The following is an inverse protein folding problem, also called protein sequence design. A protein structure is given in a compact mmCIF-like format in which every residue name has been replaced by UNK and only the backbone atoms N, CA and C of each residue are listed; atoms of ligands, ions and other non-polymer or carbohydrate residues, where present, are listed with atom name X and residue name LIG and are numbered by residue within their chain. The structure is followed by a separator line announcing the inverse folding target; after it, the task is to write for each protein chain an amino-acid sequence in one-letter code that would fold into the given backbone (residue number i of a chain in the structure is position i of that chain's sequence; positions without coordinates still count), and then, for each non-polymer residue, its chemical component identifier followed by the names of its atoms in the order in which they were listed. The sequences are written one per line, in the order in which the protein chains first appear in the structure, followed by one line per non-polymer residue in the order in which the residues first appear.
data_IF_513521205199
#
_entry.id   IF_513521205199
#
_cell.length_a   1.000
_cell.length_b   1.000
_cell.length_c   1.000
_cell.angle_alpha   90.00
_cell.angle_beta   90.00
_cell.angle_gamma   90.00
#
_symmetry.space_group_name_H-M   'P 1'
#
loop_
_entity.id
_entity.type
_entity.pdbx_description
1 polymer ?
#
# COMPACT_ATOMS: atom_id res chain seq x y z
N UNK A 1 -8.22 3.69 -0.92
CA UNK A 1 -8.51 4.28 1.00
C UNK A 1 -7.13 5.31 1.39
N UNK A 2 -6.12 4.60 0.86
CA UNK A 2 -4.55 5.39 0.37
C UNK A 2 -4.93 6.85 0.12
N UNK A 3 -5.40 6.89 -0.97
CA UNK A 3 -5.25 8.35 -1.41
C UNK A 3 -6.10 9.67 -0.97
N UNK A 4 -6.93 8.60 -0.59
CA UNK A 4 -8.62 9.13 0.50
C UNK A 4 -7.80 9.89 1.96
N UNK A 5 -7.02 9.34 2.76
CA UNK A 5 -5.97 9.43 3.62
C UNK A 5 -4.59 10.46 3.41
N UNK A 6 -4.22 9.97 2.22
CA UNK A 6 -3.67 11.15 1.47
C UNK A 6 -4.21 12.54 1.49
N UNK A 7 -5.49 12.76 0.87
CA UNK A 7 -5.96 14.22 1.21
C UNK A 7 -6.12 14.51 2.18
N UNK A 8 -6.98 14.12 3.08
CA UNK A 8 -6.96 14.38 4.59
C UNK A 8 -5.70 14.70 5.00
N UNK A 9 -4.50 13.95 4.53
CA UNK A 9 -3.23 14.73 5.29
C UNK A 9 -3.19 16.12 5.31
N UNK A 10 -3.46 16.18 4.05
CA UNK A 10 -2.73 16.92 3.27
C UNK A 10 -3.46 18.45 3.43
N UNK A 11 -4.56 18.44 3.70
CA UNK A 11 -5.81 19.49 4.30
C UNK A 11 -5.35 19.53 5.25
N UNK A 12 -5.27 18.76 6.36
CA UNK A 12 -4.84 19.45 7.79
C UNK A 12 -3.25 20.01 7.47
N UNK A 13 -2.28 19.63 6.86
CA UNK A 13 -1.07 20.80 6.58
C UNK A 13 -1.50 21.40 6.27
N UNK A 14 -1.97 22.05 5.18
CA UNK A 14 -2.53 23.27 4.75
C UNK A 14 -3.26 24.07 5.75
N UNK A 15 -3.77 23.71 6.20
CA UNK A 15 -4.76 24.36 7.58
C UNK A 15 -3.51 24.34 8.58
N UNK A 16 -2.57 23.80 8.98
CA UNK A 16 -1.73 24.70 10.15
C UNK A 16 -0.93 25.38 9.28
N UNK A 17 -0.35 25.55 7.81
CA UNK A 17 0.70 26.00 7.20
C UNK A 17 -0.19 27.61 7.27
N UNK A 18 -1.36 27.47 7.06
CA UNK A 18 -2.24 28.70 6.78
C UNK A 18 -1.64 29.40 8.00
N UNK A 19 -2.71 28.58 9.01
CA UNK A 19 -2.39 29.56 9.98
C UNK A 19 -1.22 29.95 10.79
N UNK A 20 0.01 29.62 9.99
CA UNK A 20 1.13 29.57 10.32
C UNK A 20 1.83 31.00 9.76
N UNK A 21 1.08 30.96 7.91
CA UNK A 21 1.07 32.16 7.39
C UNK A 21 0.39 33.44 7.99
N UNK A 22 -0.80 33.21 8.53
CA UNK A 22 -1.30 34.28 9.20
C UNK A 22 -0.36 34.93 10.47
N UNK A 23 0.07 34.04 11.14
CA UNK A 23 0.97 34.26 12.28
C UNK A 23 2.34 34.66 11.75
N UNK A 24 2.98 34.30 10.82
CA UNK A 24 4.23 35.29 10.06
C UNK A 24 3.98 36.68 9.86
N UNK A 25 2.37 36.51 8.91
CA UNK A 25 2.18 38.16 8.43
C UNK A 25 2.11 39.41 9.83
N UNK A 26 1.31 38.64 10.70
CA UNK A 26 1.60 39.60 12.37
C UNK A 26 3.07 39.92 12.81
N UNK A 27 3.56 38.82 12.86
CA UNK A 27 5.09 38.90 13.27
C UNK A 27 5.72 40.41 12.39
N UNK A 28 5.61 40.17 10.91
CA UNK A 28 6.52 40.83 9.94
C UNK A 28 5.87 42.60 10.48
N UNK A 29 4.78 42.05 10.66
CA UNK A 29 3.96 43.85 10.79
C UNK A 29 4.70 44.52 11.97
N UNK A 30 4.45 43.69 13.23
CA UNK A 30 4.57 43.99 14.08
C UNK A 30 6.56 44.70 14.53
N UNK A 31 7.38 43.10 13.79
CA UNK A 31 8.80 43.56 13.25
C UNK A 31 9.16 44.97 12.58
N UNK A 32 8.40 45.28 11.41
CA UNK A 32 8.31 46.12 10.86
C UNK A 32 8.17 47.88 11.75
N UNK A 33 7.30 47.42 12.53
CA UNK A 33 6.58 48.37 13.49
C UNK A 33 8.15 48.99 14.64
N UNK A 34 8.53 47.81 15.16
CA UNK A 34 9.27 48.13 16.27
C UNK A 34 10.80 48.55 15.92
N UNK A 35 10.70 48.62 14.31
CA UNK A 35 11.78 48.97 13.18
C UNK A 35 12.10 49.91 12.84
N UNK A 36 10.65 50.91 12.96
CA UNK A 36 10.31 51.92 12.91
C UNK A 36 10.19 53.11 14.14
N UNK A 37 10.06 52.07 15.49
CA UNK A 37 10.30 52.59 16.86
C UNK A 37 12.03 52.79 17.01
N UNK A 38 12.65 52.08 15.86
CA UNK A 38 14.19 51.98 16.43
C UNK A 38 14.60 51.10 17.55
N UNK A 39 13.55 50.00 17.53
CA UNK A 39 13.76 48.74 18.93
C UNK A 39 14.50 47.22 17.74
N UNK A 40 14.61 47.84 16.43
CA UNK A 40 15.06 46.92 15.81
C UNK A 40 15.38 47.22 14.72
N UNK A 41 16.28 46.07 13.66
CA UNK A 41 16.93 46.68 12.34
C UNK A 41 16.34 46.21 10.92
N UNK A 42 17.00 46.35 9.88
CA UNK A 42 16.33 46.26 8.36
C UNK A 42 16.58 44.74 8.43
N UNK A 43 17.40 44.04 8.97
CA UNK A 43 17.89 42.59 8.67
C UNK A 43 16.94 41.76 9.56
N UNK A 44 16.42 41.89 10.44
CA UNK A 44 15.39 41.57 11.57
C UNK A 44 14.20 41.28 10.38
N UNK A 45 13.81 42.72 9.65
CA UNK A 45 12.82 42.78 9.18
C UNK A 45 12.83 41.61 8.23
N UNK A 46 14.17 41.73 6.62
CA UNK A 46 14.14 41.34 5.89
C UNK A 46 14.42 39.55 6.61
N UNK A 47 14.95 38.98 7.67
CA UNK A 47 14.76 37.87 7.70
C UNK A 47 13.00 36.92 8.15
N UNK A 48 12.19 38.06 8.55
CA UNK A 48 10.94 37.57 8.93
C UNK A 48 10.38 37.76 7.57
N UNK A 49 10.34 38.84 6.71
CA UNK A 49 9.90 38.63 5.02
C UNK A 49 10.40 37.50 4.63
N UNK A 50 10.98 36.75 4.44
CA UNK A 50 11.58 35.86 3.76
C UNK A 50 11.05 34.71 4.46
N UNK A 51 10.92 34.24 6.20
CA UNK A 51 10.34 33.27 6.28
C UNK A 51 8.85 33.39 6.12
N UNK A 52 8.32 34.28 5.80
CA UNK A 52 6.76 34.19 5.40
C UNK A 52 6.55 34.03 4.09
N UNK A 53 7.85 34.75 2.95
CA UNK A 53 7.35 34.09 1.80
C UNK A 53 7.68 32.62 1.73
N UNK A 54 8.88 31.81 2.21
CA UNK A 54 9.07 30.76 2.55
C UNK A 54 7.90 29.86 2.61
N UNK A 55 7.17 30.54 4.04
CA UNK A 55 5.27 29.77 4.56
C UNK A 55 4.88 29.53 2.80
N UNK A 56 4.25 31.06 2.90
CA UNK A 56 3.51 31.77 1.50
C UNK A 56 3.72 30.04 -0.04
N UNK A 57 5.60 29.95 -0.29
CA UNK A 57 5.25 29.17 -0.86
C UNK A 57 4.84 27.69 -1.13
N UNK A 58 5.04 27.44 0.41
CA UNK A 58 4.53 25.91 1.06
C UNK A 58 3.21 26.07 0.88
N UNK A 59 2.60 26.94 1.05
CA UNK A 59 0.74 26.79 1.00
C UNK A 59 0.61 26.51 -0.57
N UNK A 60 1.37 27.32 -1.83
CA UNK A 60 0.84 27.02 -3.07
C UNK A 60 1.42 25.44 -3.14
N UNK A 61 2.51 24.80 -2.96
CA UNK A 61 3.33 23.33 -2.87
C UNK A 61 2.12 22.62 -2.62
N UNK A 62 1.41 22.62 -1.55
CA UNK A 62 0.60 22.12 -0.94
C UNK A 62 -1.36 21.76 -1.51
N UNK A 63 -1.07 22.89 -2.04
CA UNK A 63 -2.48 23.05 -2.84
C UNK A 63 -2.33 22.41 -4.29
N UNK A 64 -0.93 22.32 -4.77
CA UNK A 64 -0.97 21.65 -5.97
C UNK A 64 -0.20 20.05 -5.67
N UNK A 65 -0.19 19.90 -4.59
CA UNK A 65 -0.11 18.53 -4.18
C UNK A 65 -1.53 17.95 -3.97
N UNK A 66 -2.78 18.66 -3.24
CA UNK A 66 -4.00 18.34 -2.95
C UNK A 66 -4.62 18.02 -4.36
N UNK A 67 -4.29 18.72 -5.36
CA UNK A 67 -5.15 18.95 -6.59
C UNK A 67 -4.68 17.62 -7.38
N UNK A 68 -3.63 17.32 -7.91
CA UNK A 68 -2.22 16.01 -7.75
C UNK A 68 -3.34 14.66 -7.26
N UNK A 69 -3.55 14.45 -6.08
CA UNK A 69 -4.08 13.55 -5.83
C UNK A 69 -5.68 13.42 -5.36
N UNK A 70 -6.20 14.84 -5.68
CA UNK A 70 -7.93 14.55 -6.14
C UNK A 70 -7.67 14.26 -7.72
N UNK A 71 -6.96 14.55 -8.55
CA UNK A 71 -7.22 14.22 -9.92
C UNK A 71 -6.80 12.56 -9.73
N UNK A 72 -5.97 12.03 -9.48
CA UNK A 72 -5.52 10.76 -8.64
C UNK A 72 -6.75 9.62 -7.92
N UNK A 73 -7.50 10.48 -7.54
CA UNK A 73 -8.77 10.19 -7.16
C UNK A 73 -10.02 9.74 -7.97
N UNK A 74 -10.08 10.64 -8.62
CA UNK A 74 -10.81 10.76 -9.72
C UNK A 74 -10.85 9.70 -10.65
N UNK A 75 -9.11 9.60 -11.08
CA UNK A 75 -8.93 8.62 -12.03
C UNK A 75 -9.57 7.17 -11.95
N UNK A 76 -8.98 7.00 -10.39
CA UNK A 76 -9.81 5.69 -9.49
C UNK A 76 -11.35 5.50 -9.47
N UNK A 77 -11.70 6.59 -9.80
CA UNK A 77 -13.06 6.29 -9.35
C UNK A 77 -13.97 6.43 -11.25
N UNK A 78 -12.99 6.47 -12.01
CA UNK A 78 -13.51 7.06 -13.43
C UNK A 78 -14.60 7.87 -13.11
N UNK A 79 -14.57 9.12 -12.72
CA UNK A 79 -15.07 10.49 -12.88
C UNK A 79 -14.19 11.26 -13.24
N UNK A 80 -14.84 12.76 -13.80
CA UNK A 80 -14.36 14.12 -13.39
C UNK A 80 -13.74 14.55 -13.01
N UNK A 81 -12.37 15.03 -12.62
CA UNK A 81 -11.73 15.80 -11.63
C UNK A 81 -12.86 16.86 -11.28
N UNK A 82 -12.84 16.51 -9.53
CA UNK A 82 -13.63 17.88 -9.12
C UNK A 82 -13.56 17.94 -7.78
N UNK A 83 -13.67 18.44 -6.68
CA UNK A 83 -13.97 18.78 -5.68
C UNK A 83 -14.39 17.54 -4.97
N UNK A 84 -13.89 17.03 -3.94
CA UNK A 84 -14.47 15.96 -3.11
C UNK A 84 -15.02 16.11 -1.50
N UNK A 85 -16.07 15.98 -0.74
CA UNK A 85 -16.14 16.11 0.47
C UNK A 85 -15.20 15.28 1.09
N UNK A 86 -14.80 15.86 2.04
CA UNK A 86 -13.80 14.77 2.89
C UNK A 86 -14.36 15.36 4.32
N UNK A 87 -13.84 14.41 5.31
CA UNK A 87 -14.16 14.77 6.59
C UNK A 87 -12.59 15.44 7.22
N UNK A 88 -12.38 15.09 8.60
CA UNK A 88 -11.05 15.65 9.09
C UNK A 88 -10.26 14.63 9.29
N UNK A 89 -8.89 14.29 9.49
CA UNK A 89 -7.82 13.63 9.60
C UNK A 89 -7.68 12.98 11.40
N UNK A 90 -8.19 14.08 12.13
CA UNK A 90 -8.23 14.24 13.22
C UNK A 90 -9.30 13.32 14.11
N UNK A 91 -10.49 13.13 13.38
CA UNK A 91 -12.02 12.20 13.82
C UNK A 91 -11.50 11.14 13.66
N UNK A 92 -10.57 10.70 12.71
CA UNK A 92 -10.47 9.26 12.45
C UNK A 92 -10.17 8.52 14.06
N UNK A 93 -11.05 7.38 13.99
CA UNK A 93 -11.02 6.43 15.17
C UNK A 93 -10.40 4.90 14.68
N UNK A 94 -9.58 4.45 15.28
CA UNK A 94 -9.67 3.26 14.78
C UNK A 94 -9.19 2.40 16.42
N UNK A 95 -9.44 1.19 15.75
CA UNK A 95 -9.32 -0.43 17.09
C UNK A 95 -7.61 0.20 17.79
N UNK A 96 -7.62 0.10 19.10
CA UNK A 96 -6.77 0.75 20.21
C UNK A 96 -6.22 -0.66 20.26
N UNK A 97 -6.42 -1.87 20.24
CA UNK A 97 -5.69 -3.34 20.33
C UNK A 97 -5.76 -4.19 19.08
N UNK A 98 -3.99 -4.22 18.54
CA UNK A 98 -4.24 -5.43 18.09
C UNK A 98 -3.35 -5.87 18.79
N UNK A 99 -4.00 -6.89 19.01
CA UNK A 99 -2.94 -8.45 19.66
C UNK A 99 -1.84 -8.73 19.23
N UNK A 100 -0.52 -9.11 19.62
CA UNK A 100 0.52 -9.17 19.03
C UNK A 100 0.33 -11.14 18.90
N UNK A 101 0.54 -11.49 17.70
CA UNK A 101 0.26 -12.87 17.51
C UNK A 101 -0.84 -13.25 16.37
N UNK A 102 -0.86 -13.32 15.10
CA UNK A 102 -1.62 -13.41 14.29
C UNK A 102 -1.48 -15.21 13.92
N UNK A 103 -2.44 -15.29 14.48
CA UNK A 103 -2.61 -17.29 14.11
C UNK A 103 -2.42 -17.25 12.75
N UNK A 104 -1.53 -17.99 12.27
CA UNK A 104 -0.97 -18.55 10.82
C UNK A 104 -1.99 -19.19 9.83
N UNK A 105 -3.12 -19.42 10.60
CA UNK A 105 -4.57 -20.09 10.03
C UNK A 105 -5.36 -18.40 9.57
N UNK A 106 -5.14 -17.55 9.92
CA UNK A 106 -5.38 -16.47 8.91
C UNK A 106 -4.81 -15.73 8.04
N UNK A 107 -3.67 -15.97 7.69
CA UNK A 107 -2.35 -15.65 6.80
C UNK A 107 -3.24 -17.09 5.58
N UNK A 108 -3.35 -18.01 5.52
CA UNK A 108 -4.10 -18.71 4.76
C UNK A 108 -5.63 -18.40 3.95
N UNK A 109 -5.82 -17.06 4.51
CA UNK A 109 -7.29 -16.49 3.85
C UNK A 109 -6.13 -15.54 2.85
N UNK A 110 -5.14 -15.31 2.50
CA UNK A 110 -4.70 -14.10 1.74
C UNK A 110 -4.76 -15.23 0.63
N UNK A 111 -5.28 -14.24 -0.30
CA UNK A 111 -5.67 -14.60 -1.91
C UNK A 111 -3.80 -15.29 -2.43
N UNK A 112 -2.48 -14.67 -1.99
CA UNK A 112 -1.34 -15.13 -2.84
C UNK A 112 -0.53 -16.04 -2.24
N UNK A 113 -1.24 -16.58 -0.74
CA UNK A 113 -0.84 -17.87 -0.08
C UNK A 113 -0.96 -18.86 -1.02
N UNK A 114 -3.06 -18.75 -0.81
CA UNK A 114 -3.41 -19.69 -1.54
C UNK A 114 -3.18 -19.78 -3.32
N UNK A 115 -2.70 -19.08 -3.85
CA UNK A 115 -2.24 -19.08 -5.41
C UNK A 115 -1.07 -20.20 -5.25
N UNK A 116 -0.02 -19.63 -4.28
CA UNK A 116 1.07 -20.23 -4.33
C UNK A 116 0.92 -21.70 -3.63
N UNK A 117 -0.17 -22.06 -2.76
CA UNK A 117 -0.33 -23.35 -2.00
C UNK A 117 -1.65 -24.03 -3.34
N UNK A 118 -2.08 -23.58 -4.39
CA UNK A 118 -2.51 -24.26 -5.32
C UNK A 118 -1.93 -24.54 -6.76
N UNK A 119 -0.20 -23.41 -7.03
CA UNK A 119 0.66 -23.44 -7.99
C UNK A 119 1.51 -24.87 -7.54
N UNK A 120 1.30 -25.36 -5.67
CA UNK A 120 1.93 -26.62 -5.31
C UNK A 120 0.96 -28.26 -5.54
N UNK A 121 0.26 -27.55 -5.54
CA UNK A 121 -1.20 -28.64 -5.82
C UNK A 121 -1.48 -28.70 -7.19
N UNK A 122 -0.79 -28.00 -7.94
CA UNK A 122 -1.25 -28.62 -9.46
C UNK A 122 0.21 -29.06 -10.09
N UNK A 123 1.42 -28.94 -9.01
CA UNK A 123 2.99 -29.14 -9.44
C UNK A 123 3.12 -30.90 -8.89
N UNK A 124 2.33 -31.07 -7.82
CA UNK A 124 2.18 -32.29 -7.09
C UNK A 124 1.22 -33.41 -8.36
N UNK A 125 -0.11 -33.06 -8.73
CA UNK A 125 -0.90 -33.57 -9.57
C UNK A 125 0.10 -33.60 -10.90
N UNK A 126 0.90 -32.58 -11.11
CA UNK A 126 1.68 -33.02 -13.08
C UNK A 126 2.95 -34.01 -12.81
N UNK A 127 3.48 -34.17 -11.27
CA UNK A 127 4.86 -35.09 -11.01
C UNK A 127 3.87 -36.75 -10.81
N UNK A 128 2.44 -36.82 -10.18
CA UNK A 128 1.91 -37.89 -10.78
C UNK A 128 1.27 -38.10 -11.50
N UNK A 129 0.88 -37.50 -13.18
CA UNK A 129 0.73 -37.51 -14.10
C UNK A 129 2.03 -37.81 -14.73
N UNK A 130 3.50 -37.39 -14.24
CA UNK A 130 4.06 -37.96 -15.06
C UNK A 130 4.78 -39.33 -14.75
N UNK A 131 4.40 -39.87 -13.64
CA UNK A 131 4.63 -40.65 -12.98
C UNK A 131 3.59 -42.02 -13.87
N UNK A 132 2.26 -41.92 -14.14
CA UNK A 132 1.17 -42.34 -15.11
C UNK A 132 1.78 -42.80 -15.96
N UNK A 133 2.74 -42.31 -16.85
CA UNK A 133 3.70 -42.48 -17.74
C UNK A 133 4.49 -44.11 -17.84
N UNK A 134 4.90 -44.51 -16.42
CA UNK A 134 5.23 -45.61 -16.47
C UNK A 134 4.64 -46.97 -16.65
N UNK A 135 3.45 -46.55 -16.24
CA UNK A 135 1.89 -47.70 -16.32
C UNK A 135 1.80 -47.68 -18.03
N UNK A 136 1.10 -49.09 -18.42
CA UNK A 136 0.20 -48.91 -19.58
C UNK A 136 -0.79 -48.08 -19.43
N UNK A 137 -0.97 -47.66 -20.80
CA UNK A 137 -2.04 -47.00 -21.18
C UNK A 137 -3.39 -47.66 -21.91
N UNK A 138 -4.96 -47.72 -21.45
CA UNK A 138 -5.74 -48.07 -21.92
C UNK A 138 -6.59 -47.43 -22.83
N UNK A 139 -6.58 -47.98 -24.25
CA UNK A 139 -7.05 -46.45 -25.10
C UNK A 139 -8.00 -47.29 -25.42
N UNK A 140 -9.72 -46.82 -25.36
CA UNK A 140 -11.11 -47.44 -25.93
C UNK A 140 -11.52 -46.50 -27.20
N UNK A 141 -11.72 -46.97 -28.39
CA UNK A 141 -12.32 -46.19 -29.42
C UNK A 141 -12.95 -46.54 -30.05
N UNK A 142 -14.02 -46.18 -30.42
CA UNK A 142 -15.35 -46.77 -30.72
C UNK A 142 -15.82 -45.73 -32.28
N UNK A 143 -15.80 -46.58 -33.10
CA UNK A 143 -16.60 -46.01 -34.27
C UNK A 143 -18.19 -46.27 -34.41
N UNK A 144 -19.13 -45.60 -35.18
CA UNK A 144 -20.19 -45.69 -35.94
C UNK A 144 -20.76 -45.26 -36.88
N UNK A 145 -20.75 -45.42 -38.17
CA UNK A 145 -21.22 -45.16 -39.61
C UNK A 145 -21.89 -45.84 -40.09
N UNK A 146 -22.40 -45.50 -41.31
CA UNK A 146 -23.38 -45.80 -42.21
C UNK A 146 -22.13 -46.04 -43.54
N UNK A 147 -22.50 -47.44 -44.51
CA UNK A 147 -21.58 -47.39 -45.32
C UNK A 147 -22.22 -47.72 -46.58
N UNK A 148 -21.97 -46.96 -47.75
CA UNK A 148 -22.93 -47.22 -48.86
C UNK A 148 -21.62 -48.06 -49.96
N UNK A 149 -22.12 -48.68 -50.40
CA UNK A 149 -20.79 -49.59 -51.81
C UNK A 149 -21.02 -48.87 -53.35
N UNK A 150 -22.06 -47.88 -52.79
CA UNK A 150 -22.15 -47.37 -54.49
C UNK A 150 -21.92 -46.02 -54.73
N UNK A 151 -21.10 -45.27 -55.12
CA UNK A 151 -20.59 -43.71 -55.78
C UNK A 151 -21.33 -43.28 -55.61
N UNK A 152 -21.62 -41.95 -54.81
CA UNK A 152 -22.61 -40.47 -54.95
C UNK A 152 -23.65 -40.24 -54.26
N UNK A 153 -24.20 -41.52 -54.43
CA UNK A 153 -25.75 -41.50 -54.31
C UNK A 153 -26.36 -42.23 -53.29
N UNK A 154 -27.12 -42.10 -52.51
CA UNK A 154 -27.31 -43.00 -50.82
C UNK A 154 -28.40 -43.25 -51.93
N UNK A 155 -28.83 -44.62 -52.07
CA UNK A 155 -29.59 -45.50 -52.54
C UNK A 155 -30.06 -46.56 -51.69
N UNK A 156 -29.72 -46.69 -50.85
CA UNK A 156 -30.09 -47.79 -49.85
C UNK A 156 -29.16 -47.43 -48.36
N UNK A 157 -29.82 -47.21 -46.96
CA UNK A 157 -29.59 -47.03 -46.33
C UNK A 157 -29.13 -48.13 -45.32
N UNK A 158 -28.32 -48.59 -46.29
CA UNK A 158 -27.27 -49.77 -45.94
C UNK A 158 -26.87 -50.26 -45.03
N UNK A 159 -25.74 -50.79 -44.52
CA UNK A 159 -25.00 -51.57 -43.48
C UNK A 159 -24.48 -50.61 -42.44
N UNK A 160 -25.33 -50.11 -41.41
CA UNK A 160 -24.76 -49.90 -40.10
C UNK A 160 -23.55 -50.57 -40.05
N UNK A 161 -22.33 -50.02 -39.76
CA UNK A 161 -21.03 -50.25 -39.03
C UNK A 161 -20.74 -49.98 -37.87
N UNK A 162 -21.04 -50.88 -36.65
CA UNK A 162 -20.23 -49.86 -35.18
C UNK A 162 -18.74 -51.10 -34.99
N UNK A 163 -17.84 -50.18 -34.55
CA UNK A 163 -16.38 -51.09 -33.90
C UNK A 163 -16.10 -50.31 -32.83
N UNK A 164 -15.45 -51.13 -31.86
CA UNK A 164 -15.26 -50.85 -30.82
C UNK A 164 -13.89 -51.45 -30.44
N UNK A 165 -12.82 -50.73 -30.49
CA UNK A 165 -11.04 -51.02 -29.95
C UNK A 165 -10.65 -51.09 -28.69
N UNK A 166 -10.17 -51.84 -27.78
CA UNK A 166 -9.53 -51.90 -26.66
C UNK A 166 -8.13 -52.07 -27.07
N UNK A 167 -7.30 -51.28 -26.65
CA UNK A 167 -5.98 -50.97 -27.21
C UNK A 167 -5.12 -50.54 -26.00
N UNK A 168 -4.17 -51.60 -25.35
CA UNK A 168 -3.21 -51.73 -24.17
C UNK A 168 -1.95 -51.21 -24.81
N UNK A 169 -0.95 -50.34 -24.20
CA UNK A 169 0.09 -49.68 -24.66
C UNK A 169 1.00 -49.49 -23.88
N UNK A 170 2.30 -50.11 -23.67
CA UNK A 170 3.12 -49.48 -23.05
C UNK A 170 4.53 -49.63 -23.65
N UNK A 171 5.35 -48.16 -23.65
CA UNK A 171 6.72 -47.34 -24.05
C UNK A 171 7.54 -48.83 -23.31
N UNK A 172 8.39 -49.55 -23.76
CA UNK A 172 9.31 -50.60 -22.79
C UNK A 172 10.61 -49.56 -23.22
N UNK A 173 10.61 -48.65 -24.71
CA UNK A 173 12.19 -47.76 -24.56
C UNK A 173 11.91 -46.25 -25.35
N UNK A 174 12.01 -45.71 -24.13
CA UNK A 174 11.22 -44.42 -24.76
C UNK A 174 12.77 -43.56 -24.45
N UNK A 175 13.94 -43.73 -24.49
CA UNK A 175 15.22 -42.89 -24.82
C UNK A 175 15.55 -42.26 -23.82
N UNK A 176 14.84 -42.62 -22.19
CA UNK A 176 14.92 -42.46 -21.01
C UNK A 176 13.80 -40.82 -21.31
N UNK A 177 13.09 -40.38 -21.55
CA UNK A 177 12.41 -39.45 -21.60
C UNK A 177 11.34 -39.40 -20.80
N UNK A 178 10.91 -40.31 -20.28
CA UNK A 178 9.91 -40.60 -19.14
C UNK A 178 10.75 -40.37 -17.79
N UNK A 179 11.67 -41.04 -18.01
CA UNK A 179 12.87 -40.84 -16.98
C UNK A 179 12.92 -39.32 -16.44
N UNK A 180 13.50 -38.59 -17.46
CA UNK A 180 13.89 -37.08 -17.79
C UNK A 180 12.43 -36.32 -17.39
N UNK A 181 11.13 -36.74 -17.87
CA UNK A 181 9.85 -36.19 -17.50
C UNK A 181 9.49 -35.87 -15.91
N UNK A 182 10.13 -37.44 -15.86
CA UNK A 182 9.45 -37.44 -14.20
C UNK A 182 10.38 -37.07 -13.31
N UNK A 183 11.80 -36.65 -13.29
CA UNK A 183 12.81 -36.13 -12.94
C UNK A 183 12.34 -34.48 -12.70
N UNK A 184 12.44 -33.39 -13.81
CA UNK A 184 11.87 -32.48 -14.79
C UNK A 184 10.54 -31.79 -13.35
N UNK A 185 9.33 -33.19 -13.43
CA UNK A 185 8.49 -32.89 -13.09
C UNK A 185 8.52 -32.48 -11.17
N UNK A 186 9.44 -33.36 -10.46
CA UNK A 186 9.75 -33.69 -9.30
C UNK A 186 10.47 -32.36 -8.92
N UNK A 187 11.62 -32.27 -9.74
CA UNK A 187 12.27 -30.64 -9.73
C UNK A 187 11.38 -29.16 -9.86
N UNK A 188 9.97 -29.31 -10.37
CA UNK A 188 8.92 -28.45 -10.08
C UNK A 188 8.27 -28.31 -9.21
N UNK A 189 7.97 -29.50 -8.87
CA UNK A 189 7.43 -29.76 -7.59
C UNK A 189 8.04 -29.15 -5.96
N UNK A 190 9.05 -29.46 -6.16
CA UNK A 190 10.65 -28.98 -4.54
C UNK A 190 9.86 -27.23 -5.17
N UNK A 191 10.86 -26.87 -6.41
CA UNK A 191 10.26 -25.36 -6.63
C UNK A 191 9.40 -24.76 -6.27
N UNK A 192 7.92 -25.29 -6.53
CA UNK A 192 6.99 -25.02 -5.90
C UNK A 192 6.56 -24.75 -4.52
N UNK A 193 7.31 -25.84 -3.53
CA UNK A 193 6.89 -26.25 -2.66
C UNK A 193 8.17 -25.03 -1.72
N UNK A 194 8.98 -24.84 -2.41
CA UNK A 194 9.96 -23.65 -1.89
C UNK A 194 9.21 -22.11 -1.86
N UNK A 195 8.74 -22.51 -3.21
CA UNK A 195 7.99 -21.05 -3.86
C UNK A 195 6.54 -20.33 -2.38
N UNK A 196 6.01 -21.79 -2.58
CA UNK A 196 4.76 -21.66 -1.36
C UNK A 196 5.42 -21.37 0.04
N UNK A 197 6.69 -21.81 0.56
CA UNK A 197 7.03 -21.60 1.91
C UNK A 197 7.58 -19.79 2.02
N UNK A 198 7.97 -19.19 0.76
CA UNK A 198 8.73 -18.16 0.27
C UNK A 198 7.56 -17.18 0.59
N UNK A 199 5.95 -17.53 0.31
CA UNK A 199 4.70 -16.49 0.27
C UNK A 199 4.83 -16.65 1.74
N UNK A 200 4.76 -17.69 2.29
CA UNK A 200 4.11 -17.35 4.13
C UNK A 200 5.15 -16.83 4.55
N UNK A 201 6.40 -17.04 3.95
CA UNK A 201 7.40 -15.92 5.23
C UNK A 201 7.04 -14.37 5.05
N UNK A 202 7.01 -14.32 3.06
CA UNK A 202 6.69 -13.12 3.19
C UNK A 202 5.04 -12.32 3.60
N UNK A 203 4.33 -12.82 3.64
CA UNK A 203 3.02 -12.45 4.64
C UNK A 203 3.16 -12.66 5.84
N UNK A 204 4.06 -13.35 6.38
CA UNK A 204 4.36 -13.39 8.26
C UNK A 204 5.44 -12.08 8.56
N UNK A 205 6.07 -11.63 7.34
CA UNK A 205 7.15 -10.45 7.64
C UNK A 205 6.38 -9.03 7.06
N UNK A 206 5.40 -9.20 6.02
CA UNK A 206 4.36 -7.94 6.26
C UNK A 206 3.42 -7.85 7.32
N UNK A 207 2.82 -8.85 7.80
CA UNK A 207 2.18 -8.38 9.00
C UNK A 207 2.84 -7.98 10.28
N UNK A 208 3.97 -8.67 10.78
CA UNK A 208 4.72 -7.90 11.67
C UNK A 208 5.33 -6.74 11.14
N UNK A 209 5.88 -6.24 10.18
CA UNK A 209 6.37 -4.85 9.52
C UNK A 209 4.74 -4.11 9.94
N UNK A 210 3.52 -4.35 9.53
CA UNK A 210 2.40 -3.52 9.65
C UNK A 210 2.14 -3.62 10.92
N UNK A 211 2.26 -4.43 11.76
CA UNK A 211 1.99 -3.76 13.46
C UNK A 211 3.03 -3.12 14.07
N UNK A 212 4.60 -3.49 13.67
CA UNK A 212 5.54 -2.44 14.22
C UNK A 212 5.49 -1.81 13.72
N UNK A 213 4.78 -0.63 12.41
CA UNK A 213 4.96 0.47 11.85
C UNK A 213 3.49 0.91 12.59
N UNK A 214 2.50 0.03 13.16
CA UNK A 214 1.36 1.21 14.04
C UNK A 214 1.93 1.43 15.14
N UNK A 215 2.46 0.24 15.89
CA UNK A 215 2.91 0.36 17.66
C UNK A 215 3.85 1.47 17.73
N UNK A 216 4.89 1.52 16.67
CA UNK A 216 5.89 3.03 16.62
C UNK A 216 5.15 4.70 16.30
N UNK A 217 4.38 4.36 15.00
CA UNK A 217 3.51 5.71 15.41
C UNK A 217 3.13 6.19 16.31
N UNK A 218 2.09 4.92 17.22
CA UNK A 218 1.57 5.35 18.61
C UNK A 218 2.30 6.39 19.56
N UNK A 219 3.60 5.52 19.54
CA UNK A 219 4.66 5.93 20.61
C UNK A 219 5.07 7.01 20.02
N UNK A 220 5.49 7.54 18.92
CA UNK A 220 5.92 8.40 18.58
C UNK A 220 4.94 10.08 18.80
N UNK A 221 3.61 9.24 18.21
CA UNK A 221 2.10 10.12 18.04
C UNK A 221 2.49 10.53 19.59
N UNK A 222 2.62 10.06 20.96
CA UNK A 222 2.97 10.72 22.15
C UNK A 222 4.29 11.22 22.39
N UNK A 223 5.00 11.60 21.87
CA UNK A 223 6.49 12.39 21.81
C UNK A 223 6.44 13.40 21.36
N UNK A 224 5.73 13.48 19.50
CA UNK A 224 5.25 14.64 19.42
C UNK A 224 4.09 15.58 19.84
N UNK A 225 2.87 15.18 20.19
CA UNK A 225 2.38 15.91 21.21
C UNK A 225 3.44 17.25 22.24
N UNK A 226 4.17 15.99 23.18
CA UNK A 226 4.95 16.55 24.01
C UNK A 226 5.85 17.19 24.00
N UNK A 227 6.65 17.33 22.08
CA UNK A 227 6.87 18.57 21.63
C UNK A 227 6.75 19.50 21.10
N UNK A 228 5.46 19.26 20.56
CA UNK A 228 4.46 20.08 20.23
C UNK A 228 4.24 21.96 21.69
N UNK A 229 3.47 20.62 22.54
CA UNK A 229 3.70 21.26 23.89
C UNK A 229 4.47 22.28 24.26
N UNK A 230 5.99 22.00 24.73
CA UNK A 230 7.22 22.43 24.64
C UNK A 230 7.28 23.42 23.52
N UNK A 231 7.07 23.50 22.51
CA UNK A 231 7.19 24.56 21.37
C UNK A 231 6.32 25.65 21.38
N UNK A 232 5.39 25.90 21.50
CA UNK A 232 4.13 26.22 21.86
C UNK A 232 4.84 27.22 23.11
N UNK A 233 4.89 26.40 24.36
CA UNK A 233 5.32 27.26 25.69
C UNK A 233 6.72 27.84 25.10
N UNK A 234 7.26 27.37 24.93
CA UNK A 234 8.95 27.78 23.78
C UNK A 234 8.56 29.45 23.25
N UNK A 235 7.66 29.09 22.25
CA UNK A 235 7.07 30.16 21.69
C UNK A 235 6.67 31.27 22.61
N UNK A 236 5.59 31.14 23.16
CA UNK A 236 5.04 31.98 23.85
C UNK A 236 6.29 32.94 24.88
N UNK A 237 6.89 32.16 25.37
CA UNK A 237 7.59 32.58 26.45
C UNK A 237 8.80 33.40 25.44
N UNK A 238 9.19 32.88 24.20
CA UNK A 238 10.44 34.04 23.81
C UNK A 238 9.56 35.13 22.70
N UNK A 239 8.23 34.75 22.37
CA UNK A 239 7.75 36.60 21.76
C UNK A 239 7.44 37.61 23.09
N UNK A 240 7.13 37.11 24.22
CA UNK A 240 6.65 38.09 24.91
C UNK A 240 8.31 38.40 25.64
N UNK A 241 9.53 37.87 25.61
CA UNK A 241 10.94 38.50 26.06
C UNK A 241 11.05 39.38 24.50
N UNK A 242 10.86 38.94 23.30
CA UNK A 242 11.08 39.71 22.42
C UNK A 242 10.40 41.28 22.86
N UNK A 243 9.08 40.86 23.08
CA UNK A 243 8.64 42.44 23.28
C UNK A 243 9.02 43.13 24.33
N UNK A 244 9.76 42.73 25.26
CA UNK A 244 10.21 43.60 27.15
C UNK A 244 11.95 44.05 26.10
N UNK A 245 12.29 43.34 24.88
CA UNK A 245 13.38 43.47 24.18
C UNK A 245 14.59 42.93 25.00
N UNK A 246 14.42 41.45 25.54
CA UNK A 246 15.66 40.95 26.23
C UNK A 246 15.72 39.75 25.60
N UNK A 247 15.05 39.08 24.13
CA UNK A 247 15.91 38.35 23.31
C UNK A 247 15.87 38.84 21.73
N UNK A 248 16.39 37.96 20.82
CA UNK A 248 16.57 38.49 19.77
C UNK A 248 15.32 37.81 18.74
N UNK A 249 14.90 38.59 17.58
CA UNK A 249 13.80 38.05 16.70
C UNK A 249 14.24 36.54 16.04
N UNK A 250 15.48 36.50 16.70
CA UNK A 250 16.05 34.85 15.80
C UNK A 250 15.52 33.59 16.63
N UNK A 251 15.39 33.84 17.90
CA UNK A 251 14.68 32.98 18.43
C UNK A 251 13.27 32.82 18.23
N UNK A 252 12.40 34.08 18.24
CA UNK A 252 11.05 33.59 17.69
C UNK A 252 10.78 33.06 16.36
N UNK A 253 11.77 33.56 15.67
CA UNK A 253 11.83 33.01 14.11
C UNK A 253 12.31 31.06 13.84
N UNK A 254 12.93 30.86 15.02
CA UNK A 254 13.63 29.31 15.36
C UNK A 254 12.47 28.69 15.85
N UNK A 255 11.81 29.53 17.03
CA UNK A 255 10.76 28.95 17.30
C UNK A 255 9.76 28.49 16.72
N UNK A 256 8.84 29.23 15.86
CA UNK A 256 7.79 29.00 14.95
C UNK A 256 8.24 28.43 13.93
N UNK A 257 9.23 27.84 13.24
CA UNK A 257 9.65 26.69 12.63
C UNK A 257 10.03 25.74 12.78
N UNK A 258 10.62 25.40 14.25
CA UNK A 258 10.42 24.41 14.60
C UNK A 258 9.34 23.90 15.23
N UNK A 259 8.27 25.08 15.53
CA UNK A 259 6.99 24.50 16.26
C UNK A 259 6.17 23.71 14.69
N UNK A 260 6.56 24.66 13.49
CA UNK A 260 5.46 24.40 12.23
C UNK A 260 6.15 23.34 12.09
N UNK A 261 7.86 22.73 11.70
CA UNK A 261 7.82 21.19 11.84
C UNK A 261 7.20 19.99 12.36
N UNK A 262 7.16 20.41 13.64
CA UNK A 262 6.56 19.80 14.55
C UNK A 262 5.20 19.05 14.23
N UNK A 263 4.32 20.41 13.83
CA UNK A 263 2.78 20.05 13.52
C UNK A 263 2.74 19.07 12.73
N UNK A 264 3.69 19.33 11.20
CA UNK A 264 3.75 18.68 10.01
C UNK A 264 4.09 17.10 10.25
N UNK A 265 4.96 17.15 11.28
CA UNK A 265 5.19 15.29 11.33
C UNK A 265 4.39 14.90 12.19
N UNK A 266 3.42 15.49 13.03
CA UNK A 266 2.52 15.14 13.54
C UNK A 266 1.49 14.66 12.86
N UNK A 267 1.31 15.16 11.90
CA UNK A 267 0.38 14.90 10.73
C UNK A 267 0.57 14.31 10.10
N UNK A 268 1.96 14.06 9.36
CA UNK A 268 2.27 12.74 8.86
C UNK A 268 2.42 11.65 9.70
N UNK A 269 2.76 11.65 10.98
CA UNK A 269 2.80 10.80 11.71
C UNK A 269 1.11 9.90 11.88
N UNK A 270 0.45 10.68 11.55
CA UNK A 270 -0.85 9.90 12.28
C UNK A 270 -1.45 9.54 10.86
N UNK A 271 -1.08 10.19 9.70
CA UNK A 271 -1.27 9.07 8.49
C UNK A 271 -0.41 8.33 8.24
N UNK A 272 0.59 7.86 8.69
CA UNK A 272 1.52 6.48 8.61
C UNK A 272 0.93 5.67 10.03
N UNK A 273 0.32 6.29 10.93
CA UNK A 273 -0.10 5.33 11.55
C UNK A 273 -1.71 4.47 11.02
N UNK A 274 -2.65 4.96 10.24
CA UNK A 274 -4.24 5.02 9.32
C UNK A 274 -3.14 4.18 8.20
N UNK A 275 -2.20 3.84 7.60
CA UNK A 275 -1.86 3.72 6.85
C UNK A 275 -1.33 1.94 7.18
N UNK A 276 -0.59 2.11 8.42
CA UNK A 276 -0.32 0.66 8.87
C UNK A 276 -1.61 -0.26 9.15
N UNK A 277 -2.45 0.14 10.07
CA UNK A 277 -3.84 -0.09 9.93
C UNK A 277 -4.70 -0.90 8.79
N UNK A 278 -4.26 0.14 7.60
CA UNK A 278 -4.93 -0.55 6.55
C UNK A 278 -4.14 -1.55 5.88
N UNK A 279 -2.65 -1.37 6.13
CA UNK A 279 -1.84 -2.88 5.41
C UNK A 279 -1.97 -3.38 5.80
N UNK A 280 -1.87 -4.03 7.41
CA UNK A 280 -2.23 -4.46 8.34
C UNK A 280 -3.36 -5.48 8.08
N UNK A 281 -4.85 -4.65 7.90
CA UNK A 281 -5.69 -5.37 7.63
C UNK A 281 -5.76 -6.15 6.05
N UNK A 282 -5.19 -5.46 5.10
CA UNK A 282 -4.51 -6.35 3.89
C UNK A 282 -3.55 -6.98 3.99
N UNK A 283 -2.89 -7.41 4.89
CA UNK A 283 -1.96 -8.66 5.26
C UNK A 283 -2.37 -9.72 5.78
N UNK A 284 -3.50 -9.38 6.56
CA UNK A 284 -4.26 -10.39 7.27
C UNK A 284 -5.37 -10.89 6.48
N UNK A 285 -5.56 -10.67 5.21
CA UNK A 285 -6.41 -11.07 3.72
C UNK A 285 -7.87 -10.83 4.26
N UNK A 286 -8.22 -9.56 4.60
CA UNK A 286 -9.22 -8.39 4.89
C UNK A 286 -9.34 -8.06 3.76
N UNK A 287 -11.05 -7.86 3.19
CA UNK A 287 -11.24 -7.30 2.07
C UNK A 287 -12.13 -8.19 1.01
N UNK A 288 -12.45 -9.37 2.05
CA UNK A 288 -13.48 -10.50 1.16
C UNK A 288 -14.63 -10.62 1.42
N UNK A 289 -15.89 -9.77 1.29
CA UNK A 289 -17.46 -9.65 1.36
C UNK A 289 -17.47 -9.39 -0.03
#
# INVERSE_FOLDING_TARGET
ANTYYTLLMLDEQLYITRQTEEAWSETVASTRALMKAGLSNESAVSQMEAAYYQVQSSVLDLKEQINQVENSLALLLAETPRYYERGELGVQQFPDNFSLGVPMQMLANRPDVRSAERTLEAAFYGTNQARSAFYPSITLSGSAGWTNNAGSMIVNPGKFLASAVGSLTQPLFARGEIIAQYKITKLQQEEAALAFLQSLLNAGSEVNDALTACQTSREKSFLLDKQITSLEAALKSTSLLMEHGTTTYLEVLTARQSLLSAQLTRTANRFTEIQSVINLYRALGGGRE
#
